data_IF_849752408425
#
_entry.id   IF_849752408425
#
_cell.length_a   1.000
_cell.length_b   1.000
_cell.length_c   1.000
_cell.angle_alpha   90.00
_cell.angle_beta   90.00
_cell.angle_gamma   90.00
#
_symmetry.space_group_name_H-M   'P 1'
#
loop_
_entity.id
_entity.type
_entity.pdbx_description
1 polymer ?
#
# COMPACT_ATOMS: atom_id res chain seq x y z
N UNK A 1 -3.36 -6.74 -16.61
CA UNK A 1 -3.58 -8.07 -15.67
C UNK A 1 -5.32 -7.67 -15.46
N UNK A 2 -5.90 -8.79 -15.22
CA UNK A 2 -7.26 -8.81 -15.46
C UNK A 2 -8.12 -8.12 -14.53
N UNK A 3 -9.65 -7.57 -14.45
CA UNK A 3 -10.17 -6.86 -13.35
C UNK A 3 -10.33 -7.79 -12.07
N UNK A 4 -10.37 -9.01 -12.28
CA UNK A 4 -11.46 -9.45 -10.91
C UNK A 4 -10.49 -9.42 -9.55
N UNK A 5 -8.78 -9.38 -9.57
CA UNK A 5 -8.51 -9.06 -8.49
C UNK A 5 -8.23 -8.34 -7.65
N UNK A 6 -9.60 -6.95 -8.10
CA UNK A 6 -9.75 -5.90 -7.34
C UNK A 6 -11.15 -6.22 -6.98
N UNK A 7 -11.87 -7.51 -7.41
CA UNK A 7 -13.42 -7.40 -7.07
C UNK A 7 -13.25 -8.42 -5.66
N UNK A 8 -12.00 -9.09 -5.83
CA UNK A 8 -11.73 -10.57 -4.00
C UNK A 8 -10.77 -9.39 -3.00
N UNK A 9 -9.99 -8.49 -3.62
CA UNK A 9 -9.32 -7.81 -3.33
C UNK A 9 -9.65 -6.49 -1.70
N UNK A 10 -10.31 -7.53 -0.46
CA UNK A 10 -10.42 -6.73 0.80
C UNK A 10 -11.48 -5.73 0.89
N UNK A 11 -12.27 -6.19 1.93
CA UNK A 11 -12.68 -5.45 3.06
C UNK A 11 -12.27 -4.48 2.97
N UNK A 12 -13.67 -3.48 2.88
CA UNK A 12 -13.90 -2.18 2.97
C UNK A 12 -13.33 -0.83 3.82
N UNK A 13 -11.47 -0.92 3.52
CA UNK A 13 -10.72 -0.20 4.39
C UNK A 13 -11.11 1.51 3.96
N UNK A 14 -10.65 2.06 4.93
CA UNK A 14 -11.55 3.61 4.87
C UNK A 14 -10.53 4.47 3.80
N UNK A 15 -9.29 3.77 3.61
CA UNK A 15 -8.61 4.66 2.44
C UNK A 15 -8.33 3.93 1.16
N UNK A 16 -9.43 3.03 0.78
CA UNK A 16 -9.76 2.40 -0.44
C UNK A 16 -10.75 2.72 -0.65
N UNK A 17 -11.94 3.41 0.05
CA UNK A 17 -13.75 3.66 -1.03
C UNK A 17 -14.00 3.88 -1.94
N UNK A 18 -13.12 5.21 -1.85
CA UNK A 18 -13.00 5.66 -3.43
C UNK A 18 -12.32 4.70 -4.61
N UNK A 19 -11.95 3.64 -4.23
CA UNK A 19 -11.49 2.52 -5.29
C UNK A 19 -12.61 1.89 -5.68
N UNK A 20 -13.67 1.84 -4.63
CA UNK A 20 -15.14 0.68 -4.76
C UNK A 20 -16.33 1.40 -4.87
N UNK A 21 -16.08 2.78 -4.80
CA UNK A 21 -17.66 3.39 -4.95
C UNK A 21 -17.89 4.06 -6.06
N UNK A 22 -17.06 4.07 -7.06
CA UNK A 22 -17.61 4.26 -8.71
C UNK A 22 -18.28 2.80 -9.24
N UNK A 23 -19.14 2.75 -9.42
CA UNK A 23 -19.76 1.79 -10.23
C UNK A 23 -18.81 1.09 -11.35
N UNK A 24 -18.26 -0.40 -10.70
CA UNK A 24 -17.30 -1.45 -11.50
C UNK A 24 -16.33 -1.07 -12.54
N UNK A 25 -16.26 0.25 -13.08
CA UNK A 25 -15.91 0.05 -14.20
C UNK A 25 -13.91 0.57 -14.69
N UNK A 26 -14.04 1.08 -14.04
CA UNK A 26 -12.73 2.34 -14.33
C UNK A 26 -11.36 1.65 -13.66
N UNK A 27 -11.11 0.54 -14.08
CA UNK A 27 -9.81 -0.43 -13.50
C UNK A 27 -8.60 0.50 -14.03
N UNK A 28 -8.52 1.77 -14.55
CA UNK A 28 -7.54 2.57 -15.12
C UNK A 28 -7.47 3.82 -13.86
N UNK A 29 -9.04 3.77 -12.96
CA UNK A 29 -8.83 5.18 -12.44
C UNK A 29 -8.46 4.64 -10.87
N UNK A 30 -8.29 3.19 -10.83
CA UNK A 30 -8.21 2.52 -9.48
C UNK A 30 -6.53 2.33 -9.06
N UNK A 31 -5.99 1.85 -10.77
CA UNK A 31 -4.44 2.08 -10.73
C UNK A 31 -3.91 3.04 -10.65
N UNK A 32 -4.75 4.39 -10.89
CA UNK A 32 -4.01 5.48 -10.78
C UNK A 32 -4.26 6.00 -9.14
N UNK A 33 -5.08 5.76 -8.73
CA UNK A 33 -5.63 6.01 -7.33
C UNK A 33 -4.25 5.42 -6.30
N UNK A 34 -4.51 4.08 -6.39
CA UNK A 34 -3.26 3.61 -5.84
C UNK A 34 -1.88 3.79 -6.24
N UNK A 35 -1.36 4.07 -7.48
CA UNK A 35 -0.23 4.06 -7.67
C UNK A 35 0.16 5.90 -7.00
N UNK A 36 -0.71 6.61 -7.33
CA UNK A 36 -0.85 7.69 -6.36
C UNK A 36 -0.59 7.79 -4.99
N UNK A 37 -1.34 6.76 -3.95
CA UNK A 37 -1.11 6.35 -2.41
C UNK A 37 0.22 5.58 -2.66
N UNK A 38 1.00 4.92 -3.36
CA UNK A 38 2.49 4.20 -3.73
C UNK A 38 3.25 5.21 -3.59
N UNK A 39 3.40 6.03 -4.16
CA UNK A 39 3.82 7.45 -4.33
C UNK A 39 4.14 8.46 -2.98
N UNK A 40 2.61 8.51 -2.45
CA UNK A 40 2.73 9.33 -1.26
C UNK A 40 3.66 8.47 -0.28
N UNK A 41 3.16 7.08 -0.20
CA UNK A 41 3.97 6.24 1.03
C UNK A 41 5.56 6.46 0.68
N UNK A 42 5.92 5.98 -0.32
CA UNK A 42 7.44 5.96 -1.07
C UNK A 42 7.97 7.65 0.05
N UNK A 43 7.52 8.40 -0.16
CA UNK A 43 7.89 10.11 0.22
C UNK A 43 7.94 9.89 1.20
N UNK A 44 7.20 9.74 2.39
CA UNK A 44 6.97 9.60 4.03
C UNK A 44 7.93 8.73 3.83
N UNK A 45 8.23 7.54 3.55
CA UNK A 45 9.24 6.58 4.17
C UNK A 45 10.66 6.22 3.29
N UNK A 46 11.25 7.14 3.00
CA UNK A 46 12.34 7.77 2.23
C UNK A 46 13.27 7.76 3.41
N UNK A 47 13.11 8.61 4.56
CA UNK A 47 14.15 8.72 5.41
C UNK A 47 14.55 7.42 6.15
N UNK A 48 13.41 6.35 6.31
CA UNK A 48 14.04 5.46 6.94
C UNK A 48 14.26 4.00 5.83
N UNK A 49 14.73 5.23 4.35
CA UNK A 49 15.11 3.77 3.64
C UNK A 49 14.01 2.62 2.76
N UNK A 50 13.35 3.17 3.04
CA UNK A 50 12.24 1.65 2.78
C UNK A 50 11.19 2.40 1.25
N UNK A 51 11.14 1.69 0.94
CA UNK A 51 10.29 1.53 -0.48
C UNK A 51 8.77 0.36 -0.49
N UNK A 52 7.80 1.21 -1.26
CA UNK A 52 6.71 0.66 -0.95
C UNK A 52 6.44 0.04 -2.40
N UNK A 53 5.97 -0.76 -3.05
CA UNK A 53 5.66 -1.37 -4.51
C UNK A 53 4.26 -1.72 -4.21
N UNK A 54 3.65 -1.65 -5.23
CA UNK A 54 1.53 -2.32 -5.46
C UNK A 54 2.66 -3.82 -5.78
N UNK A 55 1.89 -5.19 -4.84
CA UNK A 55 2.10 -6.07 -4.94
C UNK A 55 0.39 -6.94 -5.64
N UNK A 56 0.41 -7.35 -6.72
CA UNK A 56 -0.38 -7.81 -7.36
C UNK A 56 -2.12 -7.06 -7.24
N UNK A 57 -2.22 -5.62 -7.48
CA UNK A 57 -3.09 -4.75 -6.87
C UNK A 57 -3.85 -5.26 -5.78
N UNK A 58 -3.32 -5.93 -4.71
CA UNK A 58 -4.20 -6.20 -3.62
C UNK A 58 -3.33 -5.96 -2.82
N UNK A 59 -2.34 -5.90 -2.32
CA UNK A 59 -1.59 -5.91 -0.98
C UNK A 59 -0.32 -4.67 -1.74
N UNK A 60 0.45 -4.31 -0.43
CA UNK A 60 1.82 -3.32 -0.26
C UNK A 60 2.66 -4.28 -0.44
N UNK A 61 4.12 -4.65 -0.82
CA UNK A 61 5.11 -4.84 -0.77
C UNK A 61 6.40 -3.69 -0.48
N UNK A 62 6.38 -3.66 1.05
CA UNK A 62 7.86 -2.82 1.60
C UNK A 62 8.75 -3.60 1.69
N UNK A 63 10.24 -2.73 1.17
CA UNK A 63 11.31 -3.58 1.02
C UNK A 63 12.32 -2.40 1.77
N UNK A 64 13.34 -3.19 2.81
CA UNK A 64 14.39 -2.28 2.89
C UNK A 64 15.95 -2.38 2.04
N UNK A 65 16.54 -1.35 1.81
CA UNK A 65 18.34 -1.04 1.72
C UNK A 65 18.83 -2.45 1.40
N UNK A 66 18.30 -2.90 2.91
CA UNK A 66 18.99 -4.57 3.59
C UNK A 66 18.43 -5.64 3.26
N UNK A 67 17.75 -5.48 2.36
CA UNK A 67 16.67 -6.95 1.39
C UNK A 67 16.00 -7.58 2.40
N UNK A 68 15.12 -6.82 3.68
CA UNK A 68 14.60 -7.21 4.14
C UNK A 68 12.66 -6.97 3.77
N UNK A 69 12.11 -7.27 3.63
CA UNK A 69 10.61 -7.49 2.93
C UNK A 69 9.63 -7.79 3.73
N UNK A 70 8.88 -7.11 3.38
CA UNK A 70 7.18 -7.69 4.39
C UNK A 70 6.02 -7.12 3.33
N UNK A 71 4.67 -8.09 3.11
CA UNK A 71 3.55 -7.92 2.88
C UNK A 71 2.83 -6.73 3.83
N UNK A 72 1.75 -6.13 3.23
CA UNK A 72 0.57 -5.31 4.09
C UNK A 72 -0.49 -4.89 3.34
N UNK A 73 -1.55 -5.60 3.70
CA UNK A 73 -2.87 -5.55 2.67
C UNK A 73 -3.55 -4.36 3.05
N UNK A 74 -3.34 -3.63 4.07
CA UNK A 74 -3.32 -1.96 3.94
C UNK A 74 -2.54 -1.09 4.85
N UNK A 75 -3.27 0.51 5.49
CA UNK A 75 -2.15 1.02 5.80
C UNK A 75 -1.93 0.78 7.08
N UNK A 76 -3.00 0.45 7.50
CA UNK A 76 -2.24 0.00 9.21
C UNK A 76 -1.44 -1.06 8.96
N UNK A 77 -1.49 -2.14 8.79
CA UNK A 77 -0.07 -2.63 8.40
C UNK A 77 1.09 -2.24 7.85
N UNK A 78 1.13 -1.89 6.82
CA UNK A 78 2.19 -1.21 6.84
C UNK A 78 2.66 0.08 7.74
N UNK A 79 2.26 0.33 9.18
CA UNK A 79 2.96 0.92 10.03
C UNK A 79 3.55 0.32 10.76
N UNK A 80 3.13 -1.39 10.73
CA UNK A 80 3.09 -2.40 11.54
C UNK A 80 4.74 -2.88 11.21
N UNK A 81 4.79 -3.23 9.80
CA UNK A 81 6.09 -3.85 8.70
C UNK A 81 6.89 -2.93 8.50
N UNK A 82 6.69 -1.92 8.95
CA UNK A 82 7.99 -0.40 9.00
C UNK A 82 8.76 -1.24 10.46
N UNK A 83 7.51 -0.97 11.59
CA UNK A 83 8.37 -0.70 12.55
C UNK A 83 8.92 -2.60 12.98
N UNK A 84 8.44 -3.36 11.92
CA UNK A 84 8.83 -4.82 12.66
C UNK A 84 10.71 -4.87 11.37
N UNK A 85 10.71 -4.01 10.26
CA UNK A 85 11.65 -3.92 9.50
C UNK A 85 12.93 -3.27 10.31
N UNK A 86 12.36 -2.02 10.60
CA UNK A 86 13.33 -0.68 11.56
C UNK A 86 13.78 -1.52 12.50
N UNK A 87 13.14 -2.24 13.51
CA UNK A 87 13.15 -2.78 14.81
C UNK A 87 12.51 -0.94 16.02
N UNK A 88 12.42 -0.36 15.29
CA UNK A 88 11.75 1.21 15.87
C UNK A 88 10.49 1.40 15.42
N UNK A 89 9.74 2.00 16.90
CA UNK A 89 8.60 2.40 16.86
C UNK A 89 8.30 3.42 15.56
N UNK A 90 7.77 3.78 14.74
CA UNK A 90 7.29 4.62 13.41
C UNK A 90 5.60 5.56 13.86
N UNK A 91 6.21 6.66 13.84
CA UNK A 91 4.85 7.26 13.86
C UNK A 91 4.78 8.37 12.04
N UNK A 92 3.65 7.89 11.65
CA UNK A 92 3.59 8.29 10.53
C UNK A 92 2.98 10.12 10.52
N UNK A 93 2.59 10.46 11.44
CA UNK A 93 2.30 11.83 11.79
C UNK A 93 3.66 12.50 12.57
N UNK A 94 4.39 12.44 12.93
CA UNK A 94 5.64 12.66 13.99
C UNK A 94 6.18 14.25 12.46
#
# INVERSE_FOLDING_TARGET
MCGLCGLFGEQNHWSTRLEHSSQSSDAVLRRRLRAQRTACLNRMLAPQRLTVSDWQGSSYQISSATGKTELADNLSQIWLAVEKITGRPFDPLA
#
